data_IF_569517229468
#
_entry.id   IF_569517229468
#
_cell.length_a   1.000
_cell.length_b   1.000
_cell.length_c   1.000
_cell.angle_alpha   90.00
_cell.angle_beta   90.00
_cell.angle_gamma   90.00
#
_symmetry.space_group_name_H-M   'P 1'
#
loop_
_entity.id
_entity.type
_entity.pdbx_description
1 polymer ?
#
# COMPACT_ATOMS: atom_id res chain seq x y z
N UNK A 1 56.93 -32.61 -30.74
CA UNK A 1 58.16 -31.95 -30.98
C UNK A 1 57.67 -31.01 -32.45
N UNK A 2 57.68 -29.97 -32.70
CA UNK A 2 57.86 -28.77 -31.83
C UNK A 2 57.58 -27.23 -32.58
N UNK A 3 57.02 -26.70 -31.86
CA UNK A 3 56.86 -24.97 -32.10
C UNK A 3 57.03 -24.68 -33.69
N UNK A 4 56.47 -23.45 -34.63
CA UNK A 4 56.55 -21.88 -34.67
C UNK A 4 55.97 -21.19 -35.15
N UNK A 5 54.85 -20.89 -34.78
CA UNK A 5 53.99 -19.48 -35.61
C UNK A 5 53.70 -19.23 -34.85
N UNK A 6 54.33 -17.53 -34.28
CA UNK A 6 54.23 -16.82 -33.43
C UNK A 6 54.85 -14.95 -33.77
N UNK A 7 55.64 -15.29 -34.99
CA UNK A 7 56.54 -14.05 -35.49
C UNK A 7 55.74 -13.70 -36.88
N UNK A 8 54.86 -14.03 -37.30
CA UNK A 8 54.34 -13.54 -38.84
C UNK A 8 53.41 -12.25 -38.00
N UNK A 9 52.67 -11.86 -36.97
CA UNK A 9 51.97 -11.00 -36.80
C UNK A 9 52.34 -9.84 -36.38
N UNK A 10 53.95 -9.40 -35.63
CA UNK A 10 53.93 -8.29 -35.18
C UNK A 10 54.43 -7.55 -36.03
N UNK A 11 54.93 -7.66 -37.58
CA UNK A 11 55.43 -6.67 -38.55
C UNK A 11 54.68 -5.93 -39.45
N UNK A 12 52.78 -6.12 -39.87
CA UNK A 12 52.29 -5.62 -39.95
C UNK A 12 51.42 -4.32 -39.23
N UNK A 13 51.80 -3.93 -37.82
CA UNK A 13 51.92 -3.22 -37.29
C UNK A 13 52.62 -1.53 -37.45
N UNK A 14 53.55 -2.01 -37.76
CA UNK A 14 54.42 -1.14 -37.63
C UNK A 14 54.94 -0.15 -39.41
N UNK A 15 54.04 0.01 -40.32
CA UNK A 15 53.91 0.60 -41.10
C UNK A 15 52.34 2.05 -41.37
N UNK A 16 52.29 2.48 -40.24
CA UNK A 16 51.74 3.80 -40.11
C UNK A 16 53.12 4.58 -40.70
N UNK A 17 53.20 5.30 -41.74
CA UNK A 17 54.07 5.92 -42.21
C UNK A 17 53.91 6.62 -43.56
N UNK A 18 53.49 7.69 -44.07
CA UNK A 18 53.65 8.50 -45.30
C UNK A 18 53.32 7.69 -46.54
N UNK A 19 51.87 8.12 -46.68
CA UNK A 19 51.24 8.85 -47.81
C UNK A 19 50.76 10.02 -48.03
N UNK A 20 50.58 11.13 -48.25
CA UNK A 20 50.34 12.56 -48.16
C UNK A 20 48.83 12.46 -49.23
N UNK A 21 47.89 13.37 -48.43
CA UNK A 21 47.06 14.47 -49.06
C UNK A 21 46.48 14.09 -50.51
N UNK A 22 45.19 13.92 -50.98
CA UNK A 22 44.66 14.66 -51.95
C UNK A 22 43.18 14.89 -51.28
N UNK A 23 42.80 16.22 -51.18
CA UNK A 23 41.31 16.42 -51.12
C UNK A 23 40.29 16.42 -51.73
N UNK A 24 39.02 16.16 -51.71
CA UNK A 24 38.03 16.02 -52.42
C UNK A 24 36.94 16.41 -51.54
N UNK A 25 36.05 17.47 -51.55
CA UNK A 25 35.33 17.64 -50.21
C UNK A 25 33.83 17.05 -51.23
N UNK A 26 33.58 16.48 -49.71
CA UNK A 26 31.94 15.48 -50.44
C UNK A 26 31.34 16.55 -49.24
N UNK A 27 29.70 16.82 -49.66
CA UNK A 27 29.04 17.10 -48.65
C UNK A 27 28.65 16.87 -47.38
N UNK A 28 29.21 17.72 -45.77
CA UNK A 28 28.64 17.05 -45.21
C UNK A 28 27.40 16.49 -44.44
N UNK A 29 27.14 15.21 -45.12
CA UNK A 29 25.92 14.48 -44.10
C UNK A 29 26.09 14.05 -42.84
N UNK A 30 25.60 14.67 -41.52
CA UNK A 30 26.22 14.74 -40.52
C UNK A 30 25.65 13.44 -40.09
N UNK A 31 25.85 12.79 -40.07
CA UNK A 31 25.57 11.42 -39.17
C UNK A 31 24.93 11.73 -37.89
N UNK A 32 23.87 11.75 -37.66
CA UNK A 32 23.37 12.11 -36.08
C UNK A 32 23.55 10.88 -35.55
N UNK A 33 24.99 10.88 -34.54
CA UNK A 33 25.17 9.60 -33.77
C UNK A 33 24.26 10.46 -32.51
N UNK A 34 23.37 9.42 -32.06
CA UNK A 34 22.87 9.25 -30.60
C UNK A 34 23.90 9.02 -29.78
N UNK A 35 24.68 10.10 -29.53
CA UNK A 35 25.03 10.42 -28.39
C UNK A 35 23.86 10.93 -27.53
N UNK A 36 23.76 10.07 -26.15
CA UNK A 36 23.11 10.84 -25.04
C UNK A 36 23.98 12.23 -24.70
N UNK A 37 23.47 13.01 -25.21
CA UNK A 37 24.30 14.28 -24.68
C UNK A 37 24.05 15.04 -23.75
N UNK A 38 24.65 14.15 -22.34
CA UNK A 38 24.09 14.80 -21.63
C UNK A 38 24.54 15.86 -21.12
N UNK A 39 23.33 17.10 -21.21
CA UNK A 39 23.54 18.03 -20.65
C UNK A 39 24.16 18.38 -19.17
N UNK A 40 24.77 18.53 -18.64
CA UNK A 40 25.02 19.12 -17.60
C UNK A 40 24.74 19.80 -16.91
N UNK A 41 23.57 20.85 -17.78
CA UNK A 41 22.94 22.21 -17.06
C UNK A 41 21.29 21.74 -16.72
N UNK A 42 21.08 20.35 -17.08
CA UNK A 42 20.22 19.60 -17.05
C UNK A 42 18.99 18.99 -15.50
N UNK A 43 17.74 19.81 -15.24
CA UNK A 43 17.05 19.73 -14.07
C UNK A 43 17.15 18.13 -13.82
N UNK A 44 17.35 16.96 -14.45
CA UNK A 44 17.38 15.63 -14.29
C UNK A 44 18.59 15.21 -13.60
N UNK A 45 19.90 15.74 -14.55
CA UNK A 45 20.97 15.32 -13.92
C UNK A 45 21.54 15.92 -12.60
N UNK A 46 20.70 17.13 -12.35
CA UNK A 46 21.06 17.80 -10.86
C UNK A 46 19.84 17.32 -9.71
N UNK A 47 19.21 16.34 -10.11
CA UNK A 47 18.19 15.78 -9.65
C UNK A 47 19.07 14.76 -8.84
N UNK A 48 19.79 13.76 -10.15
CA UNK A 48 21.10 12.55 -9.65
C UNK A 48 21.11 12.79 -9.21
N UNK A 49 22.75 13.74 -8.94
CA UNK A 49 23.62 14.61 -8.56
C UNK A 49 22.55 15.06 -6.64
N UNK A 50 21.45 15.39 -6.54
CA UNK A 50 21.14 16.02 -5.32
C UNK A 50 20.95 15.39 -4.07
N UNK A 51 20.77 15.91 -3.36
CA UNK A 51 20.09 15.19 -1.78
C UNK A 51 19.18 14.76 -1.74
N UNK A 52 18.08 14.21 -3.00
CA UNK A 52 17.25 13.68 -3.22
C UNK A 52 17.60 12.77 -3.13
N UNK A 53 18.06 11.84 -2.74
CA UNK A 53 18.76 9.84 -3.59
C UNK A 53 17.65 9.24 -3.31
N UNK A 54 16.24 9.44 -2.21
CA UNK A 54 15.45 7.79 -2.31
C UNK A 54 14.49 8.53 -3.74
N UNK A 55 14.27 9.80 -4.04
CA UNK A 55 13.61 10.05 -5.32
C UNK A 55 14.42 9.39 -6.75
N UNK A 56 15.54 9.54 -6.54
CA UNK A 56 16.31 9.25 -7.57
C UNK A 56 16.39 7.69 -7.85
N UNK A 57 16.48 6.97 -6.78
CA UNK A 57 16.68 5.57 -6.36
C UNK A 57 15.11 4.91 -7.22
N UNK A 58 13.56 5.85 -6.26
CA UNK A 58 12.59 5.37 -7.20
C UNK A 58 11.97 5.86 -8.77
N UNK A 59 13.02 7.16 -9.26
CA UNK A 59 12.91 7.16 -10.71
C UNK A 59 13.96 6.49 -11.43
N UNK A 60 14.67 6.12 -11.09
CA UNK A 60 15.10 4.94 -11.85
C UNK A 60 14.80 3.41 -11.98
N UNK A 61 14.11 3.04 -10.42
CA UNK A 61 12.97 1.56 -10.45
C UNK A 61 12.09 1.95 -11.47
N UNK A 62 11.47 2.99 -11.43
CA UNK A 62 10.27 3.27 -12.30
C UNK A 62 10.77 3.34 -13.66
N UNK A 63 11.85 3.05 -14.35
CA UNK A 63 12.36 3.12 -15.81
C UNK A 63 11.87 4.21 -16.29
N UNK A 64 12.23 5.50 -15.91
CA UNK A 64 11.61 6.85 -15.92
C UNK A 64 12.40 7.95 -16.64
N UNK A 65 13.73 7.43 -16.51
CA UNK A 65 14.22 8.43 -16.90
C UNK A 65 14.11 8.56 -18.17
N UNK A 66 14.22 7.58 -19.37
CA UNK A 66 13.72 8.36 -20.81
C UNK A 66 12.83 9.29 -21.37
N UNK A 67 11.43 8.42 -20.15
CA UNK A 67 10.34 9.56 -20.57
C UNK A 67 10.59 10.79 -20.31
N UNK A 68 11.20 11.08 -18.57
CA UNK A 68 11.42 12.67 -18.13
C UNK A 68 12.52 13.19 -19.25
N UNK A 69 13.51 12.12 -19.88
CA UNK A 69 14.86 13.54 -20.36
C UNK A 69 13.85 13.43 -21.79
N UNK A 70 12.80 12.95 -22.58
CA UNK A 70 11.69 13.42 -23.87
C UNK A 70 11.11 14.87 -23.28
N UNK A 71 10.60 14.79 -22.16
CA UNK A 71 10.09 15.76 -21.71
C UNK A 71 10.81 17.09 -21.30
N UNK A 72 11.84 16.91 -20.60
CA UNK A 72 12.66 18.34 -20.40
C UNK A 72 12.87 19.03 -21.93
N UNK A 73 13.08 18.00 -23.23
CA UNK A 73 13.32 18.14 -24.32
C UNK A 73 12.56 19.19 -24.93
N UNK A 74 11.57 19.20 -24.50
CA UNK A 74 10.17 19.91 -25.17
C UNK A 74 9.73 20.91 -24.04
N UNK A 75 9.50 20.95 -23.35
CA UNK A 75 9.18 21.83 -21.85
C UNK A 75 10.37 21.74 -20.56
N UNK A 76 9.76 22.91 -20.06
CA UNK A 76 10.68 23.08 -18.96
C UNK A 76 9.39 22.86 -17.74
N UNK A 77 10.44 21.90 -17.20
CA UNK A 77 9.47 21.32 -15.86
C UNK A 77 9.77 21.78 -14.50
N UNK A 78 8.31 21.04 -13.77
CA UNK A 78 8.86 21.73 -12.03
C UNK A 78 8.54 20.29 -11.71
N UNK A 79 9.51 20.05 -10.65
CA UNK A 79 9.85 18.71 -9.66
C UNK A 79 9.10 19.16 -8.17
N UNK A 80 8.40 18.17 -7.71
CA UNK A 80 8.32 18.57 -6.30
C UNK A 80 8.88 17.35 -5.33
N UNK A 81 9.88 17.40 -5.14
CA UNK A 81 10.92 16.20 -4.67
C UNK A 81 10.80 16.32 -3.47
N UNK A 82 10.11 14.85 -2.46
CA UNK A 82 10.18 15.14 -1.44
C UNK A 82 11.41 14.67 -0.67
N UNK A 83 11.68 15.01 0.25
CA UNK A 83 12.98 14.75 1.61
C UNK A 83 12.61 13.56 1.65
N UNK A 84 14.24 13.24 1.90
CA UNK A 84 14.64 11.61 1.93
C UNK A 84 13.46 11.06 3.20
N UNK A 85 13.68 11.68 4.65
CA UNK A 85 13.10 11.30 5.85
C UNK A 85 11.60 10.91 5.18
N UNK A 86 11.24 11.62 4.72
CA UNK A 86 9.53 11.66 3.90
C UNK A 86 9.38 10.09 3.64
N UNK A 87 10.41 9.48 3.11
CA UNK A 87 10.38 8.45 1.76
C UNK A 87 10.69 7.04 3.35
N UNK A 88 11.70 7.45 3.66
CA UNK A 88 11.99 6.92 4.87
C UNK A 88 11.26 6.35 6.20
N UNK A 89 10.84 7.44 6.83
CA UNK A 89 10.37 7.58 8.02
C UNK A 89 8.89 7.66 7.82
N UNK A 90 8.13 8.85 7.46
CA UNK A 90 6.93 8.75 7.17
C UNK A 90 6.02 7.73 6.20
N UNK A 91 6.58 7.54 5.30
CA UNK A 91 5.86 6.78 4.40
C UNK A 91 4.98 5.09 5.07
N UNK A 92 3.95 4.38 5.00
CA UNK A 92 3.84 3.29 5.04
C UNK A 92 4.70 2.24 4.77
N UNK A 93 5.70 1.13 5.62
CA UNK A 93 6.41 0.47 5.14
C UNK A 93 5.56 -1.03 3.97
N UNK A 94 4.24 -1.34 4.14
CA UNK A 94 3.33 -2.13 3.61
C UNK A 94 3.25 -1.11 2.13
N UNK A 95 3.03 0.27 2.16
CA UNK A 95 2.82 0.64 0.78
C UNK A 95 4.03 1.20 -0.05
N UNK A 96 5.45 0.98 1.05
CA UNK A 96 6.43 1.07 0.08
C UNK A 96 6.99 0.24 -0.41
N UNK A 97 6.60 -1.28 0.47
CA UNK A 97 6.73 -2.54 -0.12
C UNK A 97 5.79 -2.69 -1.36
N UNK A 98 4.62 -2.15 -1.32
CA UNK A 98 3.71 -2.43 -2.42
C UNK A 98 3.88 -1.56 -3.90
N UNK A 99 4.43 -0.36 -3.73
CA UNK A 99 5.26 0.13 -5.12
C UNK A 99 6.56 -0.49 -5.31
N UNK A 100 7.24 -0.95 -4.71
CA UNK A 100 8.64 -1.38 -5.28
C UNK A 100 8.29 -2.88 -5.59
N UNK A 101 7.27 -3.62 -5.76
CA UNK A 101 6.61 -4.95 -6.41
C UNK A 101 6.54 -4.50 -7.91
N UNK A 102 7.75 -5.69 -8.30
CA UNK A 102 7.87 -5.67 -9.94
C UNK A 102 6.04 -5.36 -10.83
N UNK A 103 5.26 -6.03 -10.16
CA UNK A 103 3.69 -6.62 -10.68
C UNK A 103 3.01 -4.90 -10.50
N UNK A 104 3.75 -3.58 -9.60
CA UNK A 104 2.61 -2.80 -9.28
C UNK A 104 3.66 -1.50 -9.99
N UNK A 105 4.16 -1.60 -11.02
CA UNK A 105 5.49 -0.49 -11.77
C UNK A 105 4.75 0.37 -12.00
N UNK A 106 3.10 0.20 -12.88
CA UNK A 106 2.54 1.63 -13.39
C UNK A 106 2.31 2.13 -12.07
N UNK A 107 2.29 1.56 -10.99
CA UNK A 107 1.13 2.68 -9.82
C UNK A 107 2.43 3.46 -8.98
N UNK A 108 3.60 3.35 -9.58
CA UNK A 108 5.24 3.74 -9.39
C UNK A 108 5.43 5.17 -9.90
N UNK A 109 5.03 4.69 -11.32
CA UNK A 109 5.45 5.55 -12.72
C UNK A 109 4.65 6.42 -12.63
N UNK A 110 2.84 6.27 -12.09
CA UNK A 110 1.79 6.93 -11.88
C UNK A 110 2.48 8.02 -10.66
N UNK A 111 2.92 7.34 -9.38
CA UNK A 111 3.05 8.44 -8.23
C UNK A 111 4.10 9.12 -8.73
N UNK A 112 5.30 9.16 -9.30
CA UNK A 112 6.22 10.48 -9.65
C UNK A 112 6.21 10.92 -11.00
N UNK A 113 5.13 10.27 -11.98
CA UNK A 113 4.45 11.45 -12.87
C UNK A 113 3.83 11.96 -11.96
N UNK A 114 2.78 12.24 -10.98
CA UNK A 114 2.11 13.39 -10.08
C UNK A 114 2.89 13.99 -9.29
N UNK A 115 4.57 13.86 -9.40
CA UNK A 115 5.24 14.91 -8.96
C UNK A 115 5.80 16.12 -9.74
N UNK A 116 5.57 15.92 -10.77
CA UNK A 116 6.00 16.61 -11.64
C UNK A 116 5.24 17.58 -13.01
N UNK A 117 5.49 18.84 -13.16
CA UNK A 117 4.41 19.52 -13.73
C UNK A 117 5.13 19.70 -15.21
N UNK A 118 4.57 19.50 -16.07
CA UNK A 118 5.11 20.12 -17.53
C UNK A 118 5.19 21.78 -17.49
N UNK A 119 5.41 22.38 -16.93
CA UNK A 119 5.31 23.59 -16.88
C UNK A 119 6.20 24.28 -16.34
N UNK A 120 7.25 25.64 -16.18
CA UNK A 120 7.97 26.08 -15.16
C UNK A 120 7.20 26.84 -13.99
N UNK A 121 6.77 26.65 -12.42
CA UNK A 121 6.19 27.17 -11.68
C UNK A 121 7.20 27.65 -10.70
N UNK A 122 7.93 28.68 -10.70
CA UNK A 122 9.00 29.27 -9.51
C UNK A 122 8.29 29.82 -8.34
N UNK A 123 8.62 29.74 -7.42
CA UNK A 123 8.54 30.34 -6.08
C UNK A 123 7.37 32.24 -6.04
N UNK A 124 7.85 32.42 -6.94
CA UNK A 124 7.31 33.92 -7.57
C UNK A 124 6.26 33.52 -7.79
N UNK A 125 5.94 32.74 -8.97
CA UNK A 125 4.83 32.35 -9.91
C UNK A 125 3.28 31.54 -8.63
N UNK A 126 4.07 31.26 -7.80
CA UNK A 126 3.07 30.90 -6.60
C UNK A 126 1.83 31.92 -6.32
N UNK A 127 0.33 30.97 -6.31
CA UNK A 127 -0.75 31.37 -6.40
C UNK A 127 -0.84 32.51 -5.11
N UNK A 128 -1.31 33.53 -5.43
CA UNK A 128 -1.28 34.87 -4.40
C UNK A 128 -2.42 34.61 -3.46
N UNK A 129 -2.30 35.77 -2.47
CA UNK A 129 -3.17 35.83 -1.03
C UNK A 129 -4.50 35.76 -1.17
N UNK A 130 -5.26 35.67 -2.40
CA UNK A 130 -6.93 35.30 -2.18
C UNK A 130 -6.75 33.98 -1.59
N UNK A 131 -7.23 33.92 -0.73
CA UNK A 131 -8.04 32.70 0.35
C UNK A 131 -8.53 32.03 -0.25
N UNK A 132 -8.34 30.99 -0.97
CA UNK A 132 -9.15 29.96 -1.87
C UNK A 132 -8.88 30.02 -3.29
N UNK A 133 -8.02 31.06 -3.99
CA UNK A 133 -7.03 30.87 -5.39
C UNK A 133 -6.59 29.67 -5.45
N UNK A 134 -7.01 28.54 -5.85
CA UNK A 134 -6.02 27.28 -6.08
C UNK A 134 -5.89 27.15 -7.42
N UNK A 135 -4.43 27.67 -8.02
CA UNK A 135 -3.98 27.13 -8.92
C UNK A 135 -3.88 26.00 -9.57
N UNK A 136 -4.60 25.20 -10.39
CA UNK A 136 -4.59 23.70 -10.53
C UNK A 136 -3.86 23.64 -11.85
N UNK A 137 -2.69 22.86 -11.81
CA UNK A 137 -1.56 22.51 -12.43
C UNK A 137 -1.96 21.15 -13.24
N UNK A 138 -1.88 21.29 -14.49
CA UNK A 138 -1.86 19.36 -15.47
C UNK A 138 -0.30 19.14 -14.87
N UNK A 139 -0.45 17.88 -14.37
CA UNK A 139 0.80 16.49 -13.89
C UNK A 139 1.08 16.16 -15.32
N UNK A 140 2.61 14.94 -15.00
CA UNK A 140 2.62 14.04 -16.36
C UNK A 140 2.11 12.97 -15.89
N UNK A 141 0.86 12.86 -14.76
CA UNK A 141 0.25 11.55 -14.47
C UNK A 141 -0.64 11.14 -15.53
N UNK A 142 -0.07 9.40 -16.02
CA UNK A 142 -1.06 9.47 -17.04
C UNK A 142 -2.73 8.88 -16.65
N UNK A 143 -2.77 9.01 -15.69
CA UNK A 143 -4.09 8.69 -15.23
C UNK A 143 -5.32 10.22 -14.97
N UNK A 144 -6.06 10.72 -16.09
CA UNK A 144 -6.94 11.35 -15.97
C UNK A 144 -7.77 12.34 -14.93
N UNK A 145 -7.76 10.96 -13.77
CA UNK A 145 -8.70 11.43 -13.00
C UNK A 145 -8.16 12.04 -12.09
N UNK A 146 -6.73 11.92 -12.11
CA UNK A 146 -5.99 12.63 -11.06
C UNK A 146 -4.66 13.49 -11.38
N UNK A 147 -5.11 13.67 -13.16
CA UNK A 147 -3.68 14.58 -13.54
C UNK A 147 -3.60 16.14 -13.41
N UNK A 148 -4.54 16.63 -11.97
CA UNK A 148 -4.43 17.80 -11.35
C UNK A 148 -3.40 17.87 -10.19
N UNK A 149 -2.72 18.64 -10.04
CA UNK A 149 -1.78 18.85 -9.13
C UNK A 149 -2.60 20.69 -8.21
N UNK A 150 -3.12 20.81 -7.38
CA UNK A 150 -3.46 22.24 -6.91
C UNK A 150 -2.30 22.57 -6.23
N UNK A 151 -1.93 23.69 -6.54
CA UNK A 151 -1.21 24.74 -5.84
C UNK A 151 -1.50 25.53 -5.21
N UNK A 152 -1.91 26.07 -3.69
CA UNK A 152 -2.26 26.68 -2.71
C UNK A 152 -1.47 27.55 -1.68
N UNK A 153 -1.77 28.79 -1.02
CA UNK A 153 -0.93 28.97 -0.19
C UNK A 153 -1.74 29.11 1.22
N UNK A 154 -1.14 28.22 2.59
CA UNK A 154 -1.58 28.04 3.82
C UNK A 154 -2.25 29.58 4.43
N UNK A 155 -2.51 29.25 5.54
CA UNK A 155 -2.63 30.03 6.21
C UNK A 155 -2.00 31.57 7.42
N UNK A 156 -0.74 30.81 6.76
CA UNK A 156 0.64 31.24 7.02
C UNK A 156 1.35 31.63 6.53
N UNK A 157 1.35 31.95 4.99
CA UNK A 157 1.63 32.38 4.16
C UNK A 157 3.03 31.27 3.67
N UNK A 158 2.74 29.79 3.95
CA UNK A 158 3.64 28.44 3.52
C UNK A 158 2.95 28.22 2.20
N UNK A 159 3.93 27.81 0.89
CA UNK A 159 3.39 27.04 -0.54
C UNK A 159 2.65 25.47 0.16
N UNK A 160 1.56 25.28 -0.63
CA UNK A 160 1.05 24.32 -0.51
C UNK A 160 1.17 23.83 -1.46
N UNK A 161 1.26 22.35 -1.54
CA UNK A 161 1.32 21.18 -2.66
C UNK A 161 0.16 20.05 -3.09
N UNK A 162 -0.62 19.98 -3.71
CA UNK A 162 -1.56 18.83 -3.83
C UNK A 162 -2.79 18.89 -2.15
N UNK A 163 -2.76 19.89 -1.89
CA UNK A 163 -4.01 20.70 -0.82
C UNK A 163 -3.14 20.01 0.86
N UNK A 164 -1.50 19.27 0.84
CA UNK A 164 -1.42 18.78 1.77
C UNK A 164 -0.05 18.98 2.65
N UNK A 165 0.96 18.89 1.22
CA UNK A 165 2.50 19.11 1.37
C UNK A 165 2.49 19.86 1.37
N UNK A 166 3.89 20.59 2.63
CA UNK A 166 4.55 21.88 2.78
C UNK A 166 5.81 22.17 1.62
N UNK A 167 6.28 22.66 0.57
CA UNK A 167 7.09 23.06 0.41
C UNK A 167 8.18 23.34 1.49
N UNK A 168 9.09 23.09 1.64
CA UNK A 168 10.41 23.28 2.74
C UNK A 168 11.43 23.84 1.83
N UNK A 169 11.70 23.25 0.31
CA UNK A 169 13.00 24.23 0.08
C UNK A 169 12.51 25.09 -1.47
N UNK A 170 12.29 25.69 -1.21
CA UNK A 170 11.19 26.39 -2.73
C UNK A 170 12.73 26.95 -3.60
N UNK A 171 12.42 26.53 -4.87
CA UNK A 171 13.71 26.91 -5.76
C UNK A 171 14.82 26.61 -5.27
N UNK A 172 14.95 24.91 -4.54
CA UNK A 172 16.41 24.15 -4.47
C UNK A 172 17.36 23.68 -5.38
N UNK A 173 16.64 23.29 -6.61
CA UNK A 173 17.58 23.42 -8.31
C UNK A 173 17.15 24.14 -8.69
N UNK A 174 17.54 25.26 -9.22
CA UNK A 174 17.15 25.80 -10.68
C UNK A 174 18.09 25.46 -11.64
N UNK A 175 17.59 25.32 -12.98
CA UNK A 175 18.59 25.10 -14.15
C UNK A 175 17.55 25.71 -15.20
N UNK A 176 18.15 25.96 -16.40
CA UNK A 176 17.54 26.59 -17.72
C UNK A 176 15.96 25.07 -18.07
N UNK A 177 15.95 24.44 -17.99
CA UNK A 177 15.13 23.33 -18.76
C UNK A 177 13.99 22.76 -17.67
N UNK A 178 14.60 23.42 -15.91
CA UNK A 178 12.96 22.68 -14.84
C UNK A 178 13.88 23.76 -13.66
N UNK A 179 13.32 23.43 -12.62
CA UNK A 179 13.49 23.80 -11.57
C UNK A 179 13.02 22.62 -10.43
N UNK A 180 13.25 22.41 -9.34
CA UNK A 180 13.07 21.69 -8.37
C UNK A 180 12.96 21.71 -7.17
N UNK A 181 11.34 21.90 -5.94
CA UNK A 181 10.96 22.38 -5.13
C UNK A 181 11.19 21.03 -3.78
N UNK A 182 11.50 21.33 -3.02
CA UNK A 182 11.49 20.37 -2.17
C UNK A 182 10.35 20.08 -1.34
N UNK A 183 10.18 19.10 -0.88
CA UNK A 183 8.46 19.05 -0.19
C UNK A 183 8.62 18.40 1.20
N UNK A 184 7.90 18.59 2.15
CA UNK A 184 7.81 17.73 3.37
C UNK A 184 7.08 16.55 3.19
N UNK A 185 6.47 15.99 2.79
CA UNK A 185 5.60 14.57 2.44
C UNK A 185 5.75 14.09 0.95
N UNK A 186 5.39 13.01 0.54
CA UNK A 186 5.07 12.09 -0.69
C UNK A 186 3.79 12.37 -0.80
N UNK A 187 3.37 13.16 -2.27
CA UNK A 187 2.18 13.26 -2.91
C UNK A 187 1.57 11.87 -3.70
N UNK A 188 0.20 11.26 -3.11
CA UNK A 188 0.13 10.02 -3.34
C UNK A 188 -1.47 10.27 -4.09
N UNK A 189 -1.45 10.05 -5.40
CA UNK A 189 -2.99 10.15 -6.60
C UNK A 189 -3.74 8.96 -5.79
N UNK A 190 -4.81 9.36 -6.02
CA UNK A 190 -6.22 8.20 -5.87
C UNK A 190 -6.16 7.36 -6.33
N UNK A 191 -5.72 7.20 -7.65
CA UNK A 191 -5.23 5.92 -8.89
C UNK A 191 -4.13 5.26 -7.77
N UNK A 192 -3.25 5.55 -6.99
CA UNK A 192 -2.29 4.70 -6.74
C UNK A 192 -2.94 3.82 -4.93
N UNK A 193 -3.47 5.08 -4.41
CA UNK A 193 -3.79 4.73 -3.16
C UNK A 193 -4.99 3.39 -3.40
N UNK A 194 -5.80 3.88 -4.71
CA UNK A 194 -7.12 2.69 -4.96
C UNK A 194 -6.14 1.39 -5.36
N UNK A 195 -4.77 1.06 -6.05
CA UNK A 195 -4.50 -0.08 -6.29
C UNK A 195 -4.02 -0.58 -5.02
N UNK A 196 -3.59 0.26 -4.07
CA UNK A 196 -2.70 -0.14 -2.71
C UNK A 196 -4.42 -0.78 -1.64
N UNK A 197 -5.16 -0.20 -1.95
CA UNK A 197 -5.91 -0.89 -1.03
C UNK A 197 -6.86 -2.16 -1.46
N UNK A 198 -7.31 -2.17 -2.76
CA UNK A 198 -7.35 -2.89 -3.55
C UNK A 198 -6.37 -4.58 -3.22
N UNK A 199 -5.37 -4.40 -3.19
CA UNK A 199 -4.22 -5.03 -3.36
C UNK A 199 -4.55 -5.80 -1.97
N UNK A 200 -4.55 -4.75 -0.88
CA UNK A 200 -4.77 -5.19 0.61
C UNK A 200 -5.81 -5.82 0.96
N UNK A 201 -7.37 -5.38 0.33
CA UNK A 201 -8.14 -6.35 0.24
C UNK A 201 -8.46 -7.32 -0.35
N UNK A 202 -7.63 -7.89 -1.42
CA UNK A 202 -7.46 -9.03 -2.23
C UNK A 202 -6.53 -9.75 -1.03
N UNK A 203 -5.74 -9.91 -0.55
CA UNK A 203 -4.64 -10.39 0.21
C UNK A 203 -5.90 -10.83 1.50
N UNK A 204 -6.49 -10.08 2.01
CA UNK A 204 -7.72 -10.03 3.18
C UNK A 204 -8.85 -11.15 2.89
N UNK A 205 -9.22 -11.30 1.79
CA UNK A 205 -9.98 -12.40 0.57
C UNK A 205 -9.37 -13.87 0.88
N UNK A 206 -8.52 -13.52 0.07
CA UNK A 206 -7.84 -15.10 0.01
C UNK A 206 -7.11 -15.31 1.37
N UNK A 207 -7.22 -14.82 2.70
CA UNK A 207 -6.75 -15.61 3.40
C UNK A 207 -8.30 -16.39 4.50
N UNK A 208 -8.96 -15.84 3.55
CA UNK A 208 -10.35 -16.61 4.19
C UNK A 208 -10.68 -17.76 3.79
N UNK A 209 -10.64 -19.09 4.48
CA UNK A 209 -11.05 -20.46 4.21
C UNK A 209 -12.41 -20.20 3.40
N UNK A 210 -12.67 -21.07 1.78
CA UNK A 210 -13.95 -21.08 1.36
C UNK A 210 -14.90 -21.73 2.58
N UNK A 211 -16.24 -21.28 2.74
CA UNK A 211 -16.63 -22.15 4.03
C UNK A 211 -18.09 -22.38 2.85
N UNK A 212 -18.54 -23.85 3.33
CA UNK A 212 -19.50 -24.43 2.34
C UNK A 212 -20.82 -23.42 2.46
N UNK A 213 -21.28 -23.12 1.17
CA UNK A 213 -22.38 -22.72 0.98
C UNK A 213 -23.80 -22.80 2.15
N UNK A 214 -24.09 -21.58 2.77
CA UNK A 214 -25.47 -21.77 4.19
C UNK A 214 -26.41 -22.61 3.20
N UNK A 215 -26.65 -24.36 4.06
CA UNK A 215 -27.72 -24.89 3.53
C UNK A 215 -28.81 -24.32 4.36
N UNK A 216 -29.65 -24.01 3.76
CA UNK A 216 -30.91 -23.46 3.95
C UNK A 216 -32.07 -24.63 3.86
N UNK A 217 -32.74 -24.61 5.00
CA UNK A 217 -33.88 -25.93 5.84
C UNK A 217 -35.08 -25.37 4.59
N UNK A 218 -35.70 -26.45 4.11
CA UNK A 218 -36.50 -26.34 2.99
C UNK A 218 -38.04 -26.06 3.53
N UNK A 219 -38.21 -26.30 4.78
CA UNK A 219 -39.60 -26.31 5.79
C UNK A 219 -39.47 -24.90 6.33
N UNK A 220 -38.56 -24.02 6.65
CA UNK A 220 -38.29 -23.12 7.40
C UNK A 220 -37.66 -21.78 6.46
N UNK A 221 -37.50 -22.01 5.58
CA UNK A 221 -36.49 -20.84 4.80
C UNK A 221 -35.36 -20.43 5.65
N UNK A 222 -35.26 -21.26 6.70
CA UNK A 222 -33.93 -20.71 7.58
C UNK A 222 -32.38 -21.28 7.37
N UNK A 223 -31.71 -20.68 7.38
CA UNK A 223 -29.94 -21.30 7.47
C UNK A 223 -29.94 -21.90 8.54
N UNK A 224 -29.26 -23.18 8.49
CA UNK A 224 -29.16 -24.31 9.57
C UNK A 224 -27.97 -23.96 9.73
N UNK A 225 -27.39 -23.75 10.94
CA UNK A 225 -26.20 -23.44 11.86
C UNK A 225 -25.41 -24.23 11.59
N UNK A 226 -24.15 -23.59 11.01
CA UNK A 226 -23.15 -24.82 11.10
C UNK A 226 -22.45 -25.75 12.16
N UNK A 227 -22.21 -26.80 12.03
CA UNK A 227 -22.23 -27.94 13.00
C UNK A 227 -21.18 -27.15 13.65
N UNK A 228 -20.42 -26.57 15.10
CA UNK A 228 -19.48 -26.16 15.87
C UNK A 228 -18.29 -27.31 15.56
N UNK A 229 -17.13 -26.87 15.40
CA UNK A 229 -16.13 -27.79 14.85
C UNK A 229 -15.74 -28.92 16.19
N UNK A 230 -15.48 -30.06 16.50
CA UNK A 230 -15.42 -31.15 16.98
C UNK A 230 -13.98 -30.84 17.80
N UNK A 231 -13.85 -30.31 19.19
CA UNK A 231 -12.51 -29.41 20.00
C UNK A 231 -11.48 -30.79 19.51
N UNK A 232 -10.41 -30.12 19.33
CA UNK A 232 -9.32 -31.16 19.35
C UNK A 232 -9.19 -31.82 20.71
N UNK A 233 -9.04 -33.04 20.42
CA UNK A 233 -9.08 -33.90 21.72
C UNK A 233 -10.07 -34.59 22.30
N UNK A 234 -10.94 -34.55 21.55
CA UNK A 234 -12.40 -35.06 21.64
C UNK A 234 -11.74 -36.99 21.80
N UNK A 235 -12.34 -37.50 22.92
CA UNK A 235 -12.03 -39.17 23.02
C UNK A 235 -12.72 -40.00 21.74
N UNK A 236 -12.14 -40.36 21.00
CA UNK A 236 -12.95 -41.76 20.12
C UNK A 236 -14.00 -42.33 20.85
N UNK A 237 -15.00 -42.08 19.87
CA UNK A 237 -16.42 -42.83 19.65
C UNK A 237 -16.13 -43.88 20.00
N UNK A 238 -16.64 -44.83 20.92
CA UNK A 238 -16.26 -46.21 21.55
C UNK A 238 -17.37 -46.73 20.58
N UNK A 239 -16.72 -48.38 20.01
CA UNK A 239 -17.76 -48.96 18.95
C UNK A 239 -17.53 -50.60 19.85
N UNK A 240 -18.75 -50.84 19.31
CA UNK A 240 -19.19 -52.43 20.49
C UNK A 240 -19.97 -53.17 19.55
N UNK A 241 -19.44 -54.37 19.53
CA UNK A 241 -20.54 -55.64 18.51
C UNK A 241 -21.81 -55.88 19.36
N UNK A 242 -22.46 -56.03 18.36
CA UNK A 242 -24.29 -56.28 19.01
C UNK A 242 -24.81 -56.87 17.76
N UNK A 243 -24.89 -58.43 18.15
CA UNK A 243 -25.94 -59.47 17.13
C UNK A 243 -25.45 -59.18 15.40
N UNK A 244 -24.21 -58.96 15.19
CA UNK A 244 -23.86 -59.21 13.88
C UNK A 244 -23.84 -57.42 13.34
N UNK A 245 -23.92 -56.89 14.20
CA UNK A 245 -23.74 -55.05 13.35
C UNK A 245 -22.47 -54.89 14.26
N UNK A 246 -22.07 -53.14 14.44
CA UNK A 246 -20.95 -52.63 14.42
C UNK A 246 -21.94 -51.47 14.87
N UNK A 247 -21.87 -51.13 16.37
CA UNK A 247 -22.67 -50.09 17.01
C UNK A 247 -21.55 -48.91 17.76
N UNK A 248 -21.76 -47.62 17.09
CA UNK A 248 -21.11 -46.61 17.15
C UNK A 248 -21.52 -45.81 18.46
N UNK A 249 -21.34 -45.10 19.59
CA UNK A 249 -22.12 -45.03 20.52
C UNK A 249 -22.99 -45.27 21.12
N UNK A 250 -23.50 -44.75 22.77
CA UNK A 250 -23.92 -44.75 23.37
C UNK A 250 -25.87 -44.18 23.62
N UNK A 251 -26.95 -44.71 23.81
CA UNK A 251 -28.17 -43.89 23.94
C UNK A 251 -28.83 -44.01 22.46
N UNK A 252 -30.18 -43.19 22.76
CA UNK A 252 -30.94 -43.03 21.15
C UNK A 252 -29.78 -42.59 19.94
N UNK A 253 -28.87 -42.02 20.26
CA UNK A 253 -27.88 -41.19 19.48
C UNK A 253 -27.24 -42.51 18.91
N UNK A 254 -27.18 -43.93 18.85
CA UNK A 254 -26.41 -44.65 18.19
C UNK A 254 -26.58 -44.84 16.79
N UNK A 255 -25.15 -45.51 16.09
CA UNK A 255 -25.69 -45.42 14.53
C UNK A 255 -25.40 -46.65 14.55
N UNK A 256 -25.41 -47.96 13.81
CA UNK A 256 -25.17 -48.97 13.45
C UNK A 256 -25.07 -49.74 12.01
N UNK A 257 -23.97 -50.12 12.19
CA UNK A 257 -22.86 -50.46 10.52
C UNK A 257 -23.42 -52.15 10.36
N UNK A 258 -24.61 -51.86 9.55
CA UNK A 258 -25.20 -53.77 9.00
C UNK A 258 -24.31 -53.62 8.02
N UNK A 259 -23.61 -55.34 7.91
CA UNK A 259 -22.49 -55.63 6.65
C UNK A 259 -22.88 -57.58 7.29
N UNK A 260 -23.39 -58.29 6.21
CA UNK A 260 -23.27 -59.69 6.83
C UNK A 260 -22.26 -60.14 6.09
N UNK A 261 -20.87 -59.43 5.64
CA UNK A 261 -20.07 -59.95 5.53
C UNK A 261 -18.64 -59.89 6.25
N UNK A 262 -18.93 -58.95 6.88
CA UNK A 262 -17.51 -58.34 7.88
C UNK A 262 -17.45 -59.83 8.47
N UNK A 263 -17.87 -60.66 8.44
CA UNK A 263 -17.48 -61.62 9.55
C UNK A 263 -17.08 -63.07 8.71
N UNK A 264 -17.03 -62.32 6.80
CA UNK A 264 -16.94 -63.85 6.24
C UNK A 264 -14.83 -63.52 5.66
N UNK A 265 -14.79 -62.64 5.46
CA UNK A 265 -13.46 -61.95 5.02
C UNK A 265 -12.49 -61.17 5.75
N UNK A 266 -12.90 -60.56 6.73
CA UNK A 266 -12.06 -59.48 7.61
C UNK A 266 -12.23 -58.30 6.29
N UNK A 267 -12.71 -58.06 6.12
CA UNK A 267 -12.77 -56.83 5.03
C UNK A 267 -14.33 -56.00 5.14
N UNK A 268 -13.68 -54.82 5.46
CA UNK A 268 -15.21 -53.80 5.48
C UNK A 268 -16.15 -53.34 4.23
N UNK A 269 -17.34 -53.73 4.03
CA UNK A 269 -17.99 -53.48 2.66
C UNK A 269 -19.16 -53.13 3.13
N UNK A 270 -19.21 -51.49 3.38
CA UNK A 270 -20.11 -50.52 3.68
C UNK A 270 -21.43 -50.75 2.32
N UNK A 271 -22.30 -51.71 2.80
CA UNK A 271 -23.62 -51.49 2.31
C UNK A 271 -24.79 -50.07 2.92
N UNK A 272 -25.24 -50.33 3.76
CA UNK A 272 -26.29 -49.60 4.65
C UNK A 272 -25.52 -48.63 5.89
N UNK A 273 -25.92 -47.61 6.17
CA UNK A 273 -25.82 -47.04 7.52
C UNK A 273 -27.28 -46.31 7.59
N UNK A 274 -27.56 -46.86 8.86
CA UNK A 274 -28.80 -46.34 10.05
C UNK A 274 -28.94 -45.02 10.19
N UNK A 275 -27.72 -44.66 10.36
CA UNK A 275 -27.75 -43.09 11.31
C UNK A 275 -26.40 -42.80 10.58
N UNK A 276 -26.46 -41.17 10.54
CA UNK A 276 -25.31 -40.56 10.71
C UNK A 276 -25.39 -39.85 12.32
N UNK A 277 -23.87 -40.20 13.22
CA UNK A 277 -23.72 -39.54 14.53
C UNK A 277 -23.65 -38.33 14.86
N UNK A 278 -24.67 -37.44 15.24
CA UNK A 278 -24.52 -36.23 15.44
C UNK A 278 -24.08 -36.09 16.91
N UNK A 279 -23.15 -35.06 17.03
CA UNK A 279 -22.48 -34.61 18.42
C UNK A 279 -23.73 -34.79 19.21
N UNK A 280 -23.79 -35.45 20.41
CA UNK A 280 -24.70 -34.98 21.82
C UNK A 280 -24.40 -33.85 22.17
N UNK A 281 -25.48 -32.65 21.80
CA UNK A 281 -25.29 -31.43 22.57
C UNK A 281 -25.30 -31.60 24.11
N UNK A 282 -24.24 -31.73 24.79
CA UNK A 282 -24.33 -31.99 26.13
C UNK A 282 -25.22 -30.44 26.64
N UNK A 283 -26.19 -30.86 28.13
CA UNK A 283 -27.14 -29.41 28.28
C UNK A 283 -25.78 -28.82 29.24
N UNK A 284 -25.71 -27.78 28.72
CA UNK A 284 -25.01 -26.43 29.46
C UNK A 284 -25.54 -26.84 31.29
N UNK A 285 -23.81 -27.23 31.72
CA UNK A 285 -24.24 -27.27 33.44
C UNK A 285 -24.38 -25.73 33.99
N UNK A 286 -25.46 -26.05 34.38
CA UNK A 286 -26.37 -24.79 35.30
C UNK A 286 -25.16 -24.00 36.44
N UNK A 287 -24.28 -23.41 35.70
CA UNK A 287 -23.59 -21.96 36.67
C UNK A 287 -24.73 -21.57 37.47
N UNK A 288 -24.82 -21.70 39.12
CA UNK A 288 -25.40 -20.48 40.02
C UNK A 288 -24.54 -19.27 39.52
N UNK A 289 -25.62 -18.35 40.12
CA UNK A 289 -25.15 -17.03 40.07
C UNK A 289 -24.47 -16.50 41.35
N UNK A 290 -23.28 -16.42 40.68
CA UNK A 290 -22.18 -15.87 41.90
C UNK A 290 -22.85 -14.27 41.89
N UNK A 291 -23.15 -13.65 43.14
CA UNK A 291 -23.93 -12.54 43.56
C UNK A 291 -22.66 -11.21 43.09
N UNK A 292 -22.90 -10.55 41.91
CA UNK A 292 -21.96 -8.80 42.18
C UNK A 292 -22.44 -8.58 43.25
N UNK A 293 -21.27 -7.74 43.81
CA UNK A 293 -21.45 -6.75 45.10
C UNK A 293 -21.47 -5.56 44.32
N UNK A 294 -22.93 -5.16 45.06
CA UNK A 294 -23.88 -4.19 44.66
C UNK A 294 -22.83 -2.73 45.71
N UNK A 295 -22.08 -2.07 44.80
CA UNK A 295 -21.37 -0.63 45.20
C UNK A 295 -22.27 0.11 45.21
N UNK A 296 -23.50 0.69 46.37
CA UNK A 296 -24.20 1.24 46.05
C UNK A 296 -23.17 2.92 46.19
N UNK A 297 -23.56 3.62 44.77
CA UNK A 297 -23.26 5.12 45.57
C UNK A 297 -24.01 5.89 46.35
N UNK A 298 -23.55 6.20 47.49
CA UNK A 298 -24.34 6.78 48.49
C UNK A 298 -24.17 8.43 47.66
N UNK A 299 -25.71 8.69 47.57
CA UNK A 299 -25.60 10.11 47.74
C UNK A 299 -26.19 10.63 48.60
N UNK A 300 -24.80 11.99 49.03
CA UNK A 300 -24.51 12.78 51.13
C UNK A 300 -25.54 13.52 50.23
N UNK A 301 -26.81 14.04 50.24
CA UNK A 301 -27.55 15.35 50.54
C UNK A 301 -27.68 15.67 51.70
N UNK A 302 -27.08 16.81 51.79
CA UNK A 302 -27.78 18.10 53.06
C UNK A 302 -26.73 17.67 54.43
N UNK A 303 -26.06 19.02 54.24
CA UNK A 303 -25.44 19.93 55.85
C UNK A 303 -24.86 21.18 54.81
N UNK A 304 -25.85 21.86 54.30
CA UNK A 304 -25.00 23.44 54.14
C UNK A 304 -25.44 24.68 55.19
N UNK A 305 -24.84 24.85 56.02
CA UNK A 305 -24.66 25.45 57.31
C UNK A 305 -23.50 25.99 57.42
N UNK A 306 -22.90 27.71 57.29
CA UNK A 306 -22.61 28.19 58.04
C UNK A 306 -20.63 27.92 57.43
N UNK A 307 -20.10 29.39 57.40
CA UNK A 307 -18.81 29.32 57.29
C UNK A 307 -18.10 30.11 55.98
N UNK A 308 -18.60 31.03 55.33
CA UNK A 308 -17.95 32.72 55.65
C UNK A 308 -16.60 32.51 55.31
N UNK A 309 -16.59 33.67 54.61
CA UNK A 309 -15.28 34.54 54.07
C UNK A 309 -13.72 33.74 53.29
N UNK A 310 -13.94 34.52 51.78
CA UNK A 310 -12.94 35.12 51.25
C UNK A 310 -13.12 35.33 50.14
N UNK A 311 -13.83 36.46 49.20
CA UNK A 311 -12.79 37.22 48.33
C UNK A 311 -13.21 36.79 46.35
N UNK A 312 -14.75 37.21 46.28
CA UNK A 312 -14.52 37.11 44.85
C UNK A 312 -14.66 38.77 44.60
N UNK A 313 -13.45 39.35 44.21
CA UNK A 313 -12.88 40.24 43.66
C UNK A 313 -13.59 40.65 42.16
N UNK A 314 -14.35 41.84 41.56
CA UNK A 314 -14.69 42.58 40.61
C UNK A 314 -15.41 41.45 39.25
N UNK A 315 -16.34 42.73 39.19
CA UNK A 315 -16.90 42.36 37.93
C UNK A 315 -18.52 41.25 38.29
N UNK A 316 -19.88 41.49 37.89
CA UNK A 316 -20.62 42.81 38.17
C UNK A 316 -22.33 42.97 37.47
N UNK A 317 -22.72 43.48 38.62
CA UNK A 317 -23.94 43.69 38.16
C UNK A 317 -25.03 42.82 37.95
N UNK A 318 -25.78 42.29 38.85
CA UNK A 318 -27.28 42.17 39.04
C UNK A 318 -28.62 42.66 37.51
N UNK A 319 -29.30 41.67 37.36
CA UNK A 319 -30.66 42.21 37.57
C UNK A 319 -31.71 41.03 37.62
N UNK A 320 -33.11 41.56 38.32
CA UNK A 320 -34.01 40.85 38.95
C UNK A 320 -34.96 39.47 38.43
N UNK A 321 -35.11 38.92 39.28
CA UNK A 321 -36.55 37.96 39.10
C UNK A 321 -37.55 38.67 38.45
N UNK A 322 -38.27 38.36 37.98
CA UNK A 322 -39.60 37.84 37.74
C UNK A 322 -39.83 35.96 37.30
#
# INVERSE_FOLDING_TARGET
MGSLNYDAFKLIFLMILLTSINGTALPNQNPKSNSTQINSNSVLVALLDSHYTELSELVEKALLLQTLEQTVSHHNITIFAPNNEALERQMDPEFKRFLLEPGNLKSLQNLLLFHIIPSRVGSKEWPSEDVGAAARHQTLCVDEADNHLPLTRGTSGEKIVGGLAKVTRPDDVIRPDGLIHGIERLLVPRSVQEDFNRRRSLRSISAVLPEGAPVVDPRTHRLKKPAAPVPAGAPPVVAEEADGSVKFGQGEGSAYLFDPDIYTDGRISVQGIDGVLLPVETPATKISPATAPKIVAKQRRGKLLEVACSFAGAFGRFTSCN
#
